data_IF_130241731788
#
_entry.id   IF_130241731788
#
_cell.length_a   1.000
_cell.length_b   1.000
_cell.length_c   1.000
_cell.angle_alpha   90.00
_cell.angle_beta   90.00
_cell.angle_gamma   90.00
#
_symmetry.space_group_name_H-M   'P 1'
#
loop_
_entity.id
_entity.type
_entity.pdbx_description
1 polymer ?
#
# COMPACT_ATOMS: atom_id res chain seq x y z
N UNK A 1 9.17 -14.78 15.43
CA UNK A 1 8.36 -13.68 14.89
C UNK A 1 7.64 -14.29 13.50
N UNK A 2 7.82 -15.48 12.84
CA UNK A 2 6.89 -16.01 12.04
C UNK A 2 5.01 -15.87 12.30
N UNK A 3 5.34 -16.15 13.73
CA UNK A 3 3.52 -16.03 13.86
C UNK A 3 3.32 -14.98 14.39
N UNK A 4 3.69 -13.58 14.52
CA UNK A 4 3.90 -12.17 14.63
C UNK A 4 3.17 -11.52 13.78
N UNK A 5 3.49 -11.55 12.70
CA UNK A 5 2.85 -10.69 11.08
C UNK A 5 1.69 -10.75 11.19
N UNK A 6 1.44 -12.78 11.06
CA UNK A 6 -0.33 -12.53 10.50
C UNK A 6 -0.95 -11.72 11.75
N UNK A 7 -0.85 -11.99 12.79
CA UNK A 7 -1.78 -10.91 14.07
C UNK A 7 -1.60 -9.65 13.61
N UNK A 8 -0.66 -9.31 13.52
CA UNK A 8 -0.72 -7.53 13.20
C UNK A 8 -1.35 -7.53 11.76
N UNK A 9 -1.33 -8.35 10.96
CA UNK A 9 -2.39 -7.73 9.70
C UNK A 9 -3.52 -8.45 9.92
N UNK A 10 -4.26 -9.08 10.72
CA UNK A 10 -5.42 -9.34 10.92
C UNK A 10 -6.06 -8.03 11.67
N UNK A 11 -5.08 -7.37 13.08
CA UNK A 11 -4.96 -6.45 13.93
C UNK A 11 -5.42 -4.91 12.37
N UNK A 12 -4.50 -5.09 12.01
CA UNK A 12 -4.34 -3.77 10.82
C UNK A 12 -5.63 -3.53 10.19
N UNK A 13 -6.59 -4.76 9.84
CA UNK A 13 -7.44 -4.77 9.06
C UNK A 13 -8.88 -4.24 10.07
N UNK A 14 -8.87 -4.74 10.89
CA UNK A 14 -9.77 -4.33 11.94
C UNK A 14 -10.06 -3.43 12.56
N UNK A 15 -8.90 -2.51 12.79
CA UNK A 15 -8.62 -1.33 12.95
C UNK A 15 -8.84 0.08 12.15
N UNK A 16 -8.36 -0.43 10.19
CA UNK A 16 -8.23 0.21 9.23
C UNK A 16 -10.07 0.54 8.96
N UNK A 17 -11.13 -0.97 9.29
CA UNK A 17 -12.59 -0.85 9.37
C UNK A 17 -13.18 0.10 10.71
N UNK A 18 -12.43 0.77 12.06
CA UNK A 18 -13.56 0.79 12.94
C UNK A 18 -12.73 2.27 13.26
N UNK A 19 -11.36 2.63 12.13
CA UNK A 19 -10.77 3.98 12.20
C UNK A 19 -10.37 3.83 13.75
N UNK A 20 -8.75 3.38 14.15
CA UNK A 20 -8.19 3.35 15.25
C UNK A 20 -6.86 4.13 14.89
N UNK A 21 -6.50 5.38 15.64
CA UNK A 21 -5.23 6.17 15.80
C UNK A 21 -5.09 5.61 17.29
N UNK A 22 -5.58 4.68 17.97
CA UNK A 22 -5.32 3.79 19.07
C UNK A 22 -4.49 2.82 19.25
N UNK A 23 -4.45 2.46 18.29
CA UNK A 23 -3.32 1.27 18.25
C UNK A 23 -2.20 1.03 16.88
N UNK A 24 -0.72 1.69 18.02
CA UNK A 24 0.29 1.12 16.98
C UNK A 24 1.31 0.74 16.63
N UNK A 25 1.00 -0.32 15.65
CA UNK A 25 1.19 -1.53 15.05
C UNK A 25 2.95 -1.28 14.21
N UNK A 26 3.82 -2.11 14.38
CA UNK A 26 4.69 -1.52 13.53
C UNK A 26 4.49 -2.25 12.19
N UNK A 27 4.87 -1.11 11.67
CA UNK A 27 4.80 -0.49 10.36
C UNK A 27 6.48 0.43 9.39
N UNK A 28 6.79 -0.54 8.17
CA UNK A 28 7.60 0.55 7.58
C UNK A 28 7.16 1.47 6.91
N UNK A 29 7.37 2.64 6.89
CA UNK A 29 6.31 4.13 6.15
C UNK A 29 7.65 4.68 5.01
N UNK A 30 7.51 4.22 3.72
CA UNK A 30 7.90 4.48 2.92
C UNK A 30 7.90 6.16 2.26
N UNK A 31 9.12 6.95 2.78
CA UNK A 31 9.17 8.20 2.83
C UNK A 31 9.67 8.56 1.59
N UNK A 32 9.77 9.49 0.54
CA UNK A 32 11.10 10.31 -0.33
C UNK A 32 9.81 11.34 -1.04
N UNK A 33 10.97 12.40 -1.77
CA UNK A 33 10.40 13.41 -2.81
C UNK A 33 9.21 12.62 -4.11
N UNK A 34 8.74 13.50 -4.19
CA UNK A 34 8.40 13.24 -5.77
C UNK A 34 9.05 12.20 -7.02
N UNK A 35 8.95 10.90 -7.56
CA UNK A 35 9.73 10.69 -8.60
C UNK A 35 11.33 10.22 -7.74
N UNK A 36 11.43 10.20 -6.08
CA UNK A 36 12.85 9.63 -5.86
C UNK A 36 12.99 8.35 -5.53
N UNK A 37 11.99 7.09 -6.41
CA UNK A 37 12.00 6.07 -6.73
C UNK A 37 11.41 5.08 -5.43
N UNK A 38 10.30 5.60 -4.91
CA UNK A 38 9.69 5.05 -4.18
C UNK A 38 9.30 3.64 -4.13
N UNK A 39 8.34 3.78 -5.59
CA UNK A 39 7.56 2.54 -6.05
C UNK A 39 8.40 1.81 -6.42
N UNK A 40 9.59 2.16 -7.08
CA UNK A 40 10.44 0.98 -7.43
C UNK A 40 11.22 0.07 -6.56
N UNK A 41 11.28 0.73 -5.50
CA UNK A 41 11.58 0.55 -4.40
C UNK A 41 10.99 -0.78 -3.68
N UNK A 42 9.33 -0.66 -3.67
CA UNK A 42 8.41 -1.50 -2.98
C UNK A 42 8.12 -2.39 -4.12
N UNK A 43 8.16 -2.12 -6.02
CA UNK A 43 7.88 -3.11 -6.52
C UNK A 43 9.10 -3.85 -6.38
N UNK A 44 10.79 -3.97 -5.90
CA UNK A 44 11.24 -4.45 -6.04
C UNK A 44 11.20 -5.89 -4.90
N UNK A 45 10.54 -4.93 -3.52
CA UNK A 45 10.74 -6.36 -2.98
C UNK A 45 9.26 -7.50 -3.51
N UNK A 46 8.55 -6.97 -4.13
CA UNK A 46 7.46 -7.55 -4.43
C UNK A 46 7.78 -8.60 -6.20
N UNK A 47 8.56 -7.87 -6.61
CA UNK A 47 9.72 -8.83 -7.82
C UNK A 47 8.73 -8.28 -8.88
N UNK A 48 7.34 -7.38 -8.69
CA UNK A 48 6.45 -7.20 -9.79
C UNK A 48 5.99 -5.79 -10.01
N UNK A 49 6.33 -5.37 -11.25
CA UNK A 49 5.44 -4.18 -11.42
C UNK A 49 3.66 -4.21 -11.70
N UNK A 50 3.18 -3.38 -10.52
CA UNK A 50 1.36 -3.10 -9.92
C UNK A 50 1.83 -1.93 -9.54
N UNK A 51 2.61 -0.63 -9.12
CA UNK A 51 1.88 0.14 -8.60
C UNK A 51 1.76 1.03 -10.06
N UNK A 52 1.08 2.15 -9.79
CA UNK A 52 0.76 3.10 -10.96
C UNK A 52 1.87 3.76 -11.52
N UNK A 53 2.18 4.12 -12.67
CA UNK A 53 3.28 5.10 -13.44
C UNK A 53 2.30 6.34 -14.14
N UNK A 54 3.14 7.33 -14.23
CA UNK A 54 1.99 8.45 -15.06
C UNK A 54 2.73 9.91 -14.46
N UNK A 55 2.67 10.89 -15.70
CA UNK A 55 3.30 11.91 -14.95
C UNK A 55 2.51 12.76 -13.95
N UNK A 56 3.18 13.56 -13.15
CA UNK A 56 2.66 14.19 -11.73
C UNK A 56 2.59 13.70 -10.55
N UNK A 57 1.55 13.63 -9.52
CA UNK A 57 1.55 12.74 -8.54
C UNK A 57 0.95 11.44 -8.48
N UNK A 58 1.29 10.88 -8.43
CA UNK A 58 1.32 9.11 -8.75
C UNK A 58 0.51 8.73 -7.90
N UNK A 59 1.04 8.59 -6.88
CA UNK A 59 0.50 7.78 -5.70
C UNK A 59 -0.11 8.87 -4.96
N UNK A 60 -1.69 9.23 -4.82
CA UNK A 60 -2.88 10.14 -4.48
C UNK A 60 -3.17 10.05 -2.63
N UNK A 61 -3.27 8.39 -2.75
CA UNK A 61 -3.89 7.85 -1.54
C UNK A 61 -2.75 7.00 -0.71
N UNK A 62 -2.54 6.85 0.84
CA UNK A 62 -1.79 5.87 1.55
C UNK A 62 -1.90 4.57 0.60
N UNK A 63 -0.83 3.98 0.72
CA UNK A 63 -1.28 2.18 0.13
C UNK A 63 -0.52 1.22 1.26
N UNK A 64 -1.04 0.50 2.35
CA UNK A 64 -1.16 0.03 2.95
C UNK A 64 -0.81 -1.27 2.43
N UNK A 65 0.70 -2.12 2.08
CA UNK A 65 0.97 -3.33 1.11
C UNK A 65 1.42 -3.68 2.44
N UNK A 66 0.46 -5.07 2.71
CA UNK A 66 1.08 -6.12 3.06
C UNK A 66 1.30 -7.40 2.03
N UNK A 67 2.53 -7.60 2.30
CA UNK A 67 3.14 -8.92 1.62
C UNK A 67 3.19 -10.03 2.95
N UNK A 68 2.46 -11.10 2.02
CA UNK A 68 2.66 -12.75 3.24
C UNK A 68 3.00 -13.38 2.47
N UNK A 69 3.71 -14.22 3.18
CA UNK A 69 4.40 -15.21 2.72
C UNK A 69 3.46 -16.21 2.62
N UNK A 70 2.96 -17.39 1.51
CA UNK A 70 2.13 -18.53 1.46
C UNK A 70 2.75 -19.53 0.57
N UNK A 71 3.62 -20.83 1.16
CA UNK A 71 3.83 -21.54 0.84
C UNK A 71 2.94 -22.41 0.37
N UNK A 72 2.94 -23.21 -1.07
CA UNK A 72 2.38 -23.72 -1.77
C UNK A 72 1.56 -25.03 -0.97
N UNK A 73 2.04 -25.21 -0.19
CA UNK A 73 1.37 -26.88 0.79
C UNK A 73 0.29 -26.12 2.02
N UNK A 74 0.75 -24.62 2.38
CA UNK A 74 -0.45 -23.46 3.20
C UNK A 74 -1.73 -23.77 2.87
N UNK A 75 -2.47 -24.32 3.85
CA UNK A 75 -4.24 -24.82 3.70
C UNK A 75 -4.75 -23.16 4.65
N UNK A 76 -4.12 -22.43 5.14
CA UNK A 76 -4.36 -20.90 5.74
C UNK A 76 -4.78 -19.97 4.68
N UNK A 77 -4.01 -20.27 3.57
CA UNK A 77 -4.21 -18.95 2.83
C UNK A 77 -4.39 -19.31 1.46
N UNK A 78 -4.53 -20.51 1.07
CA UNK A 78 -4.98 -20.98 0.16
C UNK A 78 -6.16 -21.94 0.10
N UNK A 79 -7.07 -22.16 -0.85
CA UNK A 79 -8.84 -22.15 -0.60
C UNK A 79 -8.95 -22.69 -1.90
N UNK A 80 -9.44 -24.20 -2.35
CA UNK A 80 -10.31 -24.60 -3.13
C UNK A 80 -11.29 -23.84 -4.30
N UNK A 81 -12.18 -23.51 -2.98
CA UNK A 81 -13.24 -22.62 -3.42
C UNK A 81 -12.89 -21.27 -3.69
N UNK A 82 -11.76 -20.41 -3.16
CA UNK A 82 -11.34 -19.26 -3.70
C UNK A 82 -10.32 -19.55 -5.28
N UNK A 83 -10.40 -20.38 -5.32
CA UNK A 83 -8.92 -21.09 -6.52
C UNK A 83 -8.00 -20.64 -6.20
N UNK A 84 -7.57 -20.52 -5.10
CA UNK A 84 -6.32 -20.17 -4.77
C UNK A 84 -5.18 -21.03 -4.77
N UNK A 85 -5.72 -22.88 -4.78
CA UNK A 85 -4.70 -23.52 -4.54
C UNK A 85 -3.43 -23.56 -5.18
N UNK A 86 -4.01 -23.22 -6.92
CA UNK A 86 -2.67 -23.73 -7.68
C UNK A 86 -1.92 -22.35 -8.24
N UNK A 87 -2.07 -21.32 -7.52
CA UNK A 87 -1.56 -19.69 -7.53
C UNK A 87 -0.27 -19.48 -7.27
N UNK A 88 0.97 -19.36 -7.92
CA UNK A 88 1.86 -18.75 -7.22
C UNK A 88 1.88 -17.81 -6.44
N UNK A 89 1.01 -16.95 -7.07
CA UNK A 89 0.78 -15.09 -6.41
C UNK A 89 -0.58 -14.88 -7.00
N UNK A 90 -1.37 -14.04 -5.87
CA UNK A 90 -2.31 -12.85 -5.68
C UNK A 90 -2.24 -12.48 -4.96
N UNK A 91 -2.92 -11.27 -4.92
CA UNK A 91 -3.85 -10.32 -4.09
C UNK A 91 -5.34 -10.12 -3.81
N UNK A 92 -5.17 -9.60 -2.63
CA UNK A 92 -6.86 -9.31 -2.32
C UNK A 92 -6.94 -7.73 -2.07
N UNK A 93 -7.81 -7.25 -2.23
CA UNK A 93 -7.99 -5.33 -1.75
C UNK A 93 -8.80 -5.58 -0.72
N UNK A 94 -9.16 -5.08 0.35
CA UNK A 94 -9.81 -4.79 1.66
C UNK A 94 -11.13 -4.40 1.13
N UNK A 95 -11.66 -3.27 -0.04
CA UNK A 95 -12.71 -2.70 -0.58
C UNK A 95 -13.39 -3.78 -1.90
N UNK A 96 -12.59 -4.55 -1.97
CA UNK A 96 -13.34 -5.52 -3.21
C UNK A 96 -13.40 -7.17 -2.28
N UNK A 97 -13.78 -6.99 -1.00
CA UNK A 97 -13.67 -8.22 -0.21
C UNK A 97 -12.87 -9.72 -0.54
N UNK A 98 -13.91 -10.31 -1.43
CA UNK A 98 -13.15 -11.78 -1.76
C UNK A 98 -12.73 -12.15 -3.10
N UNK A 99 -12.42 -10.82 -3.80
CA UNK A 99 -12.06 -10.90 -5.17
C UNK A 99 -10.51 -11.48 -5.31
N UNK A 100 -10.12 -12.25 -5.98
CA UNK A 100 -8.65 -12.76 -6.03
C UNK A 100 -8.53 -12.09 -7.23
N UNK A 101 -6.81 -11.24 -7.59
CA UNK A 101 -6.66 -10.24 -8.31
C UNK A 101 -5.18 -11.30 -8.67
N UNK A 102 -4.98 -11.98 -9.46
CA UNK A 102 -4.07 -13.14 -10.27
C UNK A 102 -2.83 -12.42 -10.98
N UNK A 103 -4.10 -11.45 -11.98
CA UNK A 103 -3.09 -10.08 -12.47
C UNK A 103 -2.57 -8.96 -11.65
N UNK A 104 -1.72 -8.91 -11.94
CA UNK A 104 -0.82 -7.71 -11.55
C UNK A 104 -1.03 -5.98 -12.20
N UNK A 105 -1.37 -6.41 -13.11
CA UNK A 105 -1.96 -5.17 -14.14
C UNK A 105 -3.82 -5.01 -13.81
N UNK A 106 -4.14 -6.09 -13.61
CA UNK A 106 -5.49 -5.61 -12.90
C UNK A 106 -5.52 -5.16 -11.43
N UNK A 107 -4.60 -5.48 -10.54
CA UNK A 107 -4.20 -5.02 -9.35
C UNK A 107 -4.13 -3.33 -9.57
N UNK A 108 -2.72 -2.80 -10.67
CA UNK A 108 -2.50 -1.57 -10.90
C UNK A 108 -3.59 -1.14 -11.12
N UNK A 109 -4.56 -1.14 -12.27
CA UNK A 109 -5.89 -0.93 -12.90
C UNK A 109 -6.79 -0.48 -11.81
N UNK A 110 -6.98 -1.20 -10.49
CA UNK A 110 -7.74 -1.31 -9.11
C UNK A 110 -7.23 -0.21 -8.35
N UNK A 111 -5.96 -0.07 -8.21
CA UNK A 111 -5.03 1.00 -7.21
C UNK A 111 -6.10 2.60 -8.13
N UNK A 112 -5.63 2.39 -9.36
CA UNK A 112 -5.90 3.81 -9.95
C UNK A 112 -7.37 4.25 -9.82
N UNK A 113 -8.07 3.13 -10.54
CA UNK A 113 -9.89 3.16 -9.77
C UNK A 113 -10.38 3.97 -8.45
N UNK A 114 -9.94 3.42 -7.64
CA UNK A 114 -9.60 3.75 -6.60
C UNK A 114 -9.24 4.70 -5.88
N UNK A 115 -8.56 4.97 -6.04
CA UNK A 115 -7.71 6.54 -6.25
C UNK A 115 -8.29 7.60 -6.88
N UNK A 116 -8.71 7.26 -7.84
CA UNK A 116 -10.10 8.16 -8.73
C UNK A 116 -11.29 8.29 -8.10
N UNK A 117 -12.13 7.34 -7.38
CA UNK A 117 -13.10 7.19 -7.22
C UNK A 117 -13.09 8.19 -5.77
N UNK A 118 -12.18 8.29 -4.83
CA UNK A 118 -11.87 8.77 -3.68
C UNK A 118 -11.28 10.17 -3.38
N UNK A 119 -10.33 9.99 -4.48
CA UNK A 119 -9.72 11.34 -4.23
C UNK A 119 -10.24 12.48 -5.97
N UNK A 120 -10.82 12.03 -6.11
CA UNK A 120 -11.34 12.76 -8.10
C UNK A 120 -10.25 12.81 -8.63
N UNK A 121 -10.64 13.28 -10.03
CA UNK A 121 -9.83 13.43 -10.95
C UNK A 121 -8.91 14.73 -11.07
N UNK A 122 -9.09 15.85 -9.73
CA UNK A 122 -8.65 17.21 -9.59
C UNK A 122 -7.16 17.10 -8.99
N UNK A 123 -6.52 15.75 -9.28
CA UNK A 123 -5.18 15.99 -8.82
C UNK A 123 -4.98 15.70 -7.33
N UNK A 124 -5.83 16.12 -6.64
CA UNK A 124 -5.63 16.34 -5.01
C UNK A 124 -5.52 14.63 -4.32
N UNK A 125 -5.51 14.64 -2.98
CA UNK A 125 -4.79 13.98 -2.09
C UNK A 125 -6.09 13.39 -1.50
N UNK A 126 -6.12 11.81 -0.95
CA UNK A 126 -7.47 11.22 -0.17
C UNK A 126 -6.50 10.64 1.23
N UNK A 127 -6.70 11.08 2.34
CA UNK A 127 -5.88 10.50 3.83
C UNK A 127 -6.19 9.31 3.63
N UNK A 128 -7.31 8.60 3.06
CA UNK A 128 -7.70 6.81 3.43
C UNK A 128 -7.07 6.49 2.64
N UNK A 129 -6.92 5.08 3.37
CA UNK A 129 -5.87 4.71 2.91
C UNK A 129 -6.33 3.16 2.13
N UNK A 130 -5.21 2.93 0.46
CA UNK A 130 -6.05 1.36 0.20
C UNK A 130 -5.46 0.60 0.74
N UNK A 131 -5.70 -0.67 1.05
CA UNK A 131 -5.64 -1.47 1.87
C UNK A 131 -5.22 -3.16 0.92
N UNK A 132 -4.04 -3.51 0.55
CA UNK A 132 -3.66 -4.34 -0.38
C UNK A 132 -3.00 -5.26 0.04
N UNK A 133 -3.40 -7.16 0.23
CA UNK A 133 -3.15 -8.00 0.49
C UNK A 133 -2.39 -9.04 -0.65
N UNK A 134 -1.10 -9.25 -1.31
CA UNK A 134 0.17 -9.86 -2.06
C UNK A 134 0.48 -10.77 -0.91
N UNK A 135 -0.15 -12.17 -1.77
CA UNK A 135 0.28 -13.63 -1.53
C UNK A 135 1.06 -14.18 -2.21
N UNK A 136 2.47 -14.41 -1.72
CA UNK A 136 3.61 -15.02 -2.61
C UNK A 136 4.21 -16.20 -2.12
N UNK A 137 4.83 -16.78 -2.77
CA UNK A 137 5.90 -17.91 -2.32
C UNK A 137 7.80 -17.11 -2.68
N UNK A 138 7.58 -16.04 -2.87
CA UNK A 138 8.56 -15.21 -2.90
C UNK A 138 9.06 -14.15 -2.12
N UNK A 139 7.96 -13.87 -1.20
CA UNK A 139 8.03 -12.48 -0.86
C UNK A 139 8.05 -12.60 0.92
N UNK A 140 8.86 -11.78 1.92
CA UNK A 140 8.46 -12.22 3.27
C UNK A 140 7.73 -11.61 3.70
N UNK A 141 7.15 -12.18 5.21
CA UNK A 141 5.93 -11.36 5.34
C UNK A 141 6.18 -10.07 6.20
N UNK A 142 5.40 -9.04 5.85
CA UNK A 142 6.31 -7.43 5.44
C UNK A 142 5.15 -6.54 5.65
N UNK A 143 4.81 -5.39 6.03
CA UNK A 143 4.00 -4.49 5.78
C UNK A 143 4.14 -3.37 5.21
N UNK A 144 4.90 -2.66 4.36
CA UNK A 144 5.12 -1.11 3.70
C UNK A 144 3.62 -0.41 3.69
N UNK A 145 3.88 1.04 4.24
CA UNK A 145 2.88 1.78 3.65
C UNK A 145 3.55 3.29 2.72
N UNK A 146 3.37 3.22 1.63
CA UNK A 146 3.02 3.84 0.70
C UNK A 146 2.64 5.22 0.78
N UNK A 147 3.54 6.65 0.69
CA UNK A 147 2.74 7.86 1.19
C UNK A 147 3.06 8.16 -0.33
N UNK A 148 1.86 9.64 -0.76
CA UNK A 148 2.36 10.43 -1.37
C UNK A 148 3.61 11.07 -1.57
N UNK A 149 4.56 11.08 -2.43
CA UNK A 149 5.47 12.12 -2.78
C UNK A 149 5.61 13.47 -2.69
N UNK A 150 6.62 13.72 -1.81
CA UNK A 150 6.51 15.22 -1.33
C UNK A 150 7.05 15.86 -2.47
N UNK A 151 6.39 16.93 -3.02
CA UNK A 151 6.35 18.25 -4.32
C UNK A 151 6.18 19.55 -3.39
N UNK A 152 6.79 20.32 -3.94
CA UNK A 152 6.95 21.95 -3.57
C UNK A 152 6.16 22.68 -4.23
N UNK A 153 5.79 22.57 -5.90
CA UNK A 153 5.04 22.89 -6.43
C UNK A 153 3.94 22.38 -7.09
N UNK A 154 2.22 22.69 -6.75
CA UNK A 154 1.19 21.97 -7.23
C UNK A 154 1.66 22.38 -8.73
N UNK A 155 0.85 20.84 -9.50
CA UNK A 155 0.67 21.09 -10.43
C UNK A 155 -0.72 20.41 -11.32
N UNK A 156 -0.83 21.26 -12.05
CA UNK A 156 -2.42 21.29 -12.50
C UNK A 156 -3.40 21.75 -11.58
N UNK A 157 -4.85 20.80 -11.43
CA UNK A 157 -5.50 21.30 -10.72
C UNK A 157 -5.77 20.74 -9.32
N UNK A 158 -4.25 20.78 -8.58
CA UNK A 158 -3.82 20.86 -7.37
C UNK A 158 -4.26 21.50 -6.35
N UNK A 159 -4.39 21.36 -5.04
CA UNK A 159 -4.46 22.51 -4.66
C UNK A 159 -3.51 23.30 -4.23
N UNK A 160 -3.44 24.58 -3.52
CA UNK A 160 -1.91 25.46 -3.63
C UNK A 160 -1.39 24.94 -2.29
N UNK A 161 -2.28 24.75 -1.05
CA UNK A 161 -1.87 23.77 0.22
C UNK A 161 -1.18 22.72 -0.05
N UNK A 162 -1.17 21.85 -1.43
CA UNK A 162 -1.13 20.25 -1.12
C UNK A 162 0.20 19.81 -0.66
N UNK A 163 1.05 20.86 -0.45
CA UNK A 163 2.09 20.65 0.12
C UNK A 163 2.00 20.12 1.48
N UNK A 164 1.42 21.37 2.32
CA UNK A 164 0.82 21.00 3.54
C UNK A 164 0.23 19.79 3.73
N UNK A 165 -0.89 18.91 3.17
CA UNK A 165 -1.78 18.17 2.83
C UNK A 165 -1.11 17.15 3.07
N UNK A 166 0.09 16.68 2.39
CA UNK A 166 1.02 15.68 2.72
C UNK A 166 1.65 15.66 3.46
N UNK A 167 2.29 17.06 3.64
CA UNK A 167 3.00 16.70 5.20
C UNK A 167 2.28 16.35 6.28
N UNK A 168 1.15 16.98 6.60
CA UNK A 168 0.43 16.35 7.29
C UNK A 168 -0.20 15.15 7.69
N UNK A 169 -0.02 14.56 6.05
CA UNK A 169 -0.33 12.93 6.47
C UNK A 169 0.71 12.10 6.83
N UNK A 170 1.71 12.59 5.94
CA UNK A 170 3.09 11.56 6.13
C UNK A 170 3.52 11.94 7.82
N UNK A 171 3.37 12.81 8.44
CA UNK A 171 3.80 13.70 9.88
C UNK A 171 2.11 12.32 10.41
N UNK A 172 0.96 12.40 10.46
CA UNK A 172 0.61 11.50 10.72
C UNK A 172 1.05 10.09 11.13
N UNK A 173 1.50 9.52 9.73
CA UNK A 173 2.20 8.28 9.52
C UNK A 173 2.83 7.85 10.79
N UNK A 174 4.07 8.91 10.82
CA UNK A 174 5.76 8.50 11.29
C UNK A 174 5.29 8.71 12.76
N UNK A 175 4.44 9.45 13.39
CA UNK A 175 4.07 9.47 14.56
C UNK A 175 4.02 8.46 15.42
N UNK A 176 3.75 7.23 14.35
CA UNK A 176 3.56 6.05 15.09
C UNK A 176 4.88 5.67 15.48
N UNK A 177 5.05 5.47 17.08
CA UNK A 177 6.67 5.10 17.33
C UNK A 177 7.03 4.05 16.99
N UNK A 178 6.25 2.91 16.68
CA UNK A 178 6.19 1.62 15.83
C UNK A 178 6.41 1.65 15.12
N UNK A 179 6.99 3.09 13.96
CA UNK A 179 7.19 2.79 12.48
C UNK A 179 8.41 2.61 12.24
N UNK A 180 9.17 1.98 11.66
CA UNK A 180 10.22 2.31 11.11
C UNK A 180 10.49 3.13 9.57
N UNK A 181 10.96 4.46 9.44
CA UNK A 181 10.78 5.58 8.50
C UNK A 181 11.95 4.85 7.05
N UNK A 182 11.57 4.49 5.93
CA UNK A 182 12.47 3.91 4.73
C UNK A 182 12.21 5.40 4.28
N UNK A 183 12.99 6.08 4.71
CA UNK A 183 13.82 7.65 3.66
C UNK A 183 14.26 7.12 2.14
N UNK A 184 13.23 6.88 0.80
CA UNK A 184 14.23 6.84 -0.48
C UNK A 184 14.58 8.05 -0.92
N UNK A 185 15.98 8.43 -1.50
CA UNK A 185 16.50 9.96 -1.96
C UNK A 185 17.31 9.25 -3.08
N UNK A 186 16.60 9.90 -4.23
CA UNK A 186 18.10 9.55 -5.50
C UNK A 186 19.07 10.00 -5.40
N UNK A 187 20.05 9.51 -5.69
CA UNK A 187 21.32 9.43 -5.90
C UNK A 187 21.85 11.17 -6.53
#
# INVERSE_FOLDING_TARGET
MEALIPVINKLQDVFNTVGADAIQLPQIVVLGTQSSGKSSVIESLVGRSFLPRGPGIVTRRPLILQLVYSPKDSKEHRSAEEGTVNLEEWAKFLHTKERIYSNFDEIRLEIERETDRMAGSNKGICPEAINLKIFSTKVVNLTLVDLPGITKVPIGDQPEDIENQIRNLIIKYIANPNSIILAVTAA
#
